data_IF_447474276038
#
_entry.id   IF_447474276038
#
_cell.length_a   1.000
_cell.length_b   1.000
_cell.length_c   1.000
_cell.angle_alpha   90.00
_cell.angle_beta   90.00
_cell.angle_gamma   90.00
#
_symmetry.space_group_name_H-M   'P 1'
#
loop_
_entity.id
_entity.type
_entity.pdbx_description
1 polymer ?
#
# COMPACT_ATOMS: atom_id res chain seq x y z
N UNK A 1 0.05 -26.96 0.87
CA UNK A 1 -1.52 -26.24 0.13
C UNK A 1 -1.10 -24.99 1.14
N UNK A 2 -0.27 -24.49 1.25
CA UNK A 2 0.19 -22.75 1.78
C UNK A 2 0.41 -22.05 0.62
N UNK A 3 0.62 -22.07 -0.59
CA UNK A 3 1.07 -21.07 -1.43
C UNK A 3 0.02 -20.45 -1.69
N UNK A 4 -1.37 -20.92 -1.67
CA UNK A 4 -2.47 -19.81 -2.33
C UNK A 4 -2.56 -18.81 -1.09
N UNK A 5 -2.94 -19.14 -0.02
CA UNK A 5 -3.37 -18.63 1.28
C UNK A 5 -1.71 -17.06 1.49
N UNK A 6 -0.61 -17.71 1.05
CA UNK A 6 0.37 -16.49 0.58
C UNK A 6 -0.06 -15.36 0.11
N UNK A 7 -0.51 -15.25 -0.67
CA UNK A 7 -0.83 -14.90 -2.19
C UNK A 7 -2.61 -13.91 -1.55
N UNK A 8 -2.96 -14.45 -1.13
CA UNK A 8 -4.53 -13.85 -0.53
C UNK A 8 -4.01 -12.73 0.98
N UNK A 9 -3.35 -13.38 1.41
CA UNK A 9 -3.34 -12.66 2.50
C UNK A 9 -2.48 -11.28 2.11
N UNK A 10 -1.53 -11.65 1.31
CA UNK A 10 -0.57 -10.05 0.33
C UNK A 10 -1.87 -9.23 0.12
N UNK A 11 -2.64 -9.77 -1.10
CA UNK A 11 -3.62 -8.73 -1.56
C UNK A 11 -4.75 -8.41 -0.29
N UNK A 12 -4.85 -8.61 0.91
CA UNK A 12 -5.54 -8.02 2.11
C UNK A 12 -4.75 -7.16 2.18
N UNK A 13 -3.33 -7.11 2.47
CA UNK A 13 -2.31 -6.46 3.19
C UNK A 13 -1.98 -4.94 2.23
N UNK A 14 -2.01 -5.04 0.51
CA UNK A 14 -2.05 -4.29 0.19
C UNK A 14 -3.54 -3.40 0.15
N UNK A 15 -4.69 -4.36 -0.02
CA UNK A 15 -5.84 -3.27 0.43
C UNK A 15 -5.89 -2.57 1.58
N UNK A 16 -5.21 -3.09 2.65
CA UNK A 16 -5.07 -2.38 4.12
C UNK A 16 -4.35 -1.37 3.90
N UNK A 17 -3.68 -0.90 3.35
CA UNK A 17 -2.44 -0.20 3.33
C UNK A 17 -2.96 0.76 2.30
N UNK A 18 -3.85 0.56 1.32
CA UNK A 18 -4.58 1.88 0.47
C UNK A 18 -5.43 2.31 1.17
N UNK A 19 -6.34 1.66 2.04
CA UNK A 19 -7.66 2.04 2.51
C UNK A 19 -6.90 3.22 3.85
N UNK A 20 -5.89 2.83 4.91
CA UNK A 20 -5.17 3.19 5.40
C UNK A 20 -4.95 4.50 5.51
N UNK A 21 -3.44 4.68 3.81
CA UNK A 21 -3.53 5.78 2.80
C UNK A 21 -4.47 6.92 3.22
N UNK A 22 -5.81 6.51 2.38
CA UNK A 22 -6.99 7.03 2.26
C UNK A 22 -7.47 7.92 3.35
N UNK A 23 -7.48 7.28 4.48
CA UNK A 23 -8.37 7.46 5.70
C UNK A 23 -7.43 8.66 6.18
N UNK A 24 -5.79 8.43 6.00
CA UNK A 24 -5.08 9.95 6.57
C UNK A 24 -5.37 11.06 5.99
N UNK A 25 -5.18 11.04 4.60
CA UNK A 25 -4.81 11.78 3.56
C UNK A 25 -6.50 12.73 3.45
N UNK A 26 -7.43 12.77 3.64
CA UNK A 26 -9.00 12.77 4.45
C UNK A 26 -8.59 13.39 5.47
N UNK A 27 -8.01 12.92 6.75
CA UNK A 27 -8.09 13.24 8.00
C UNK A 27 -6.91 14.65 7.89
N UNK A 28 -5.81 14.58 7.60
CA UNK A 28 -5.09 15.77 6.96
C UNK A 28 -5.64 16.84 6.29
N UNK A 29 -6.39 16.96 5.20
CA UNK A 29 -7.21 17.63 4.64
C UNK A 29 -8.30 18.26 5.32
N UNK A 30 -9.32 17.21 6.00
CA UNK A 30 -9.98 17.86 6.63
C UNK A 30 -9.38 18.76 8.73
N UNK A 31 -8.32 18.54 8.81
CA UNK A 31 -7.63 19.58 9.96
C UNK A 31 -7.22 20.63 9.11
N UNK A 32 -6.24 20.77 7.96
CA UNK A 32 -6.27 21.78 6.63
C UNK A 32 -7.26 22.81 6.89
N UNK A 33 -8.67 21.97 6.46
CA UNK A 33 -9.48 22.70 6.01
C UNK A 33 -10.42 23.50 7.49
N UNK A 34 -10.27 22.95 8.14
CA UNK A 34 -10.81 23.22 9.69
C UNK A 34 -9.68 24.36 10.24
N UNK A 35 -8.51 23.94 10.29
CA UNK A 35 -7.39 25.24 10.52
C UNK A 35 -7.88 26.80 9.39
N UNK A 36 -7.97 26.65 8.18
CA UNK A 36 -8.36 27.44 7.47
C UNK A 36 -9.38 28.21 7.83
N UNK A 37 -10.65 27.31 8.36
CA UNK A 37 -11.80 28.25 9.00
C UNK A 37 -11.71 28.88 10.42
N UNK A 38 -10.35 28.71 10.89
CA UNK A 38 -10.40 29.76 12.27
C UNK A 38 -9.50 30.83 11.54
N UNK A 39 -9.06 30.85 10.25
CA UNK A 39 -8.84 32.57 9.38
C UNK A 39 -7.40 33.21 9.74
N UNK A 40 -6.97 33.56 11.40
CA UNK A 40 -6.31 34.52 11.72
C UNK A 40 -5.43 33.65 12.32
N UNK A 41 -4.77 32.28 12.78
CA UNK A 41 -3.91 32.05 13.65
C UNK A 41 -3.18 30.94 12.69
N UNK A 42 -3.48 30.86 11.63
CA UNK A 42 -2.79 29.42 10.80
C UNK A 42 -2.42 29.93 9.34
N UNK A 43 -1.63 30.51 9.44
CA UNK A 43 -1.01 30.70 7.64
C UNK A 43 0.70 31.33 8.18
N UNK A 44 1.40 30.94 7.11
CA UNK A 44 2.71 30.74 7.62
C UNK A 44 3.42 29.19 7.80
N UNK A 45 4.29 29.53 8.44
CA UNK A 45 5.58 28.23 8.49
C UNK A 45 4.63 27.04 8.58
N UNK A 46 3.95 27.10 9.36
CA UNK A 46 3.17 25.74 10.41
C UNK A 46 2.49 25.58 9.51
N UNK A 47 1.55 26.06 8.73
CA UNK A 47 1.04 25.35 7.31
C UNK A 47 1.74 24.92 6.23
N UNK A 48 3.07 25.37 6.13
CA UNK A 48 3.82 25.01 4.95
C UNK A 48 4.36 23.74 5.46
N UNK A 49 4.90 23.78 6.34
CA UNK A 49 5.43 22.29 7.14
C UNK A 49 4.34 20.96 7.23
N UNK A 50 2.99 21.95 7.90
CA UNK A 50 2.21 20.74 7.59
C UNK A 50 1.45 19.63 5.82
N UNK A 51 1.58 20.81 4.80
CA UNK A 51 1.56 20.38 3.51
C UNK A 51 2.64 19.51 3.31
N UNK A 52 3.90 20.05 3.59
CA UNK A 52 5.58 19.38 3.42
C UNK A 52 5.46 18.03 3.99
N UNK A 53 4.60 17.80 5.03
CA UNK A 53 4.11 16.52 5.98
C UNK A 53 3.47 15.62 5.43
N UNK A 54 2.28 16.12 4.90
CA UNK A 54 1.33 15.48 4.27
C UNK A 54 2.25 15.06 2.85
N UNK A 55 2.74 15.96 1.68
CA UNK A 55 3.46 15.56 0.27
C UNK A 55 4.27 13.96 0.86
N UNK A 56 4.75 14.31 2.09
CA UNK A 56 6.48 12.96 2.44
C UNK A 56 5.37 12.14 2.78
N UNK A 57 4.21 12.00 3.23
CA UNK A 57 3.60 11.11 4.13
C UNK A 57 2.93 9.96 3.09
N UNK A 58 2.04 11.24 2.09
CA UNK A 58 1.78 10.14 0.53
C UNK A 58 2.62 9.96 -0.28
N UNK A 59 3.72 10.65 -0.22
CA UNK A 59 5.02 9.96 -1.34
C UNK A 59 5.54 8.47 -0.35
N UNK A 60 5.40 8.22 0.98
CA UNK A 60 5.81 7.04 1.49
C UNK A 60 4.95 6.09 1.57
N UNK A 61 3.51 6.70 1.50
CA UNK A 61 2.34 5.44 1.38
C UNK A 61 2.28 4.94 0.16
N UNK A 62 2.44 5.86 -0.82
CA UNK A 62 2.77 5.11 -2.22
C UNK A 62 3.89 4.11 -2.58
N UNK A 63 5.19 4.51 -1.84
CA UNK A 63 5.82 3.67 -1.89
C UNK A 63 5.95 2.78 -1.30
N UNK A 64 5.17 1.89 -0.40
CA UNK A 64 4.83 0.90 0.27
C UNK A 64 4.32 -0.17 -0.51
N UNK A 65 2.59 0.81 -0.92
CA UNK A 65 2.01 -0.02 -1.97
C UNK A 65 2.52 -0.37 -2.87
N UNK A 66 3.31 0.28 -3.55
CA UNK A 66 4.22 -0.02 -4.72
C UNK A 66 5.20 -1.23 -4.72
N UNK A 67 5.74 -1.39 -3.37
CA UNK A 67 6.52 -2.52 -2.94
C UNK A 67 5.85 -3.79 -2.88
N UNK A 68 4.65 -3.36 -2.13
CA UNK A 68 3.76 -4.69 -1.44
C UNK A 68 3.08 -5.39 -3.18
N UNK A 69 2.76 -4.47 -4.42
CA UNK A 69 2.03 -5.04 -5.69
C UNK A 69 3.54 -5.43 -5.96
N UNK A 70 4.79 -5.02 -5.83
CA UNK A 70 5.45 -5.73 -6.12
C UNK A 70 5.75 -7.16 -5.93
N UNK A 71 5.91 -6.83 -4.44
CA UNK A 71 5.80 -8.84 -4.05
C UNK A 71 4.80 -9.69 -4.23
N UNK A 72 3.67 -8.59 -4.55
CA UNK A 72 2.52 -9.41 -5.01
C UNK A 72 2.91 -10.30 -6.29
N UNK A 73 3.17 -9.53 -7.13
CA UNK A 73 4.04 -10.17 -8.50
C UNK A 73 4.46 -10.98 -8.91
N UNK A 74 5.65 -11.11 -7.27
CA UNK A 74 6.90 -11.75 -7.63
C UNK A 74 6.55 -13.04 -6.98
N UNK A 75 5.59 -12.86 -5.73
CA UNK A 75 4.74 -14.09 -4.99
C UNK A 75 3.93 -15.38 -6.27
N UNK A 76 3.31 -13.96 -6.95
CA UNK A 76 2.25 -14.99 -8.21
C UNK A 76 3.56 -15.97 -9.10
N UNK A 77 4.69 -15.45 -9.51
CA UNK A 77 5.46 -16.05 -10.72
C UNK A 77 6.64 -16.70 -9.98
N UNK A 78 6.62 -17.34 -8.95
CA UNK A 78 7.08 -17.98 -7.66
C UNK A 78 6.30 -19.18 -7.82
N UNK A 79 4.85 -18.70 -7.39
CA UNK A 79 3.98 -20.16 -7.46
C UNK A 79 4.12 -20.63 -8.54
N UNK A 80 3.48 -20.00 -9.80
CA UNK A 80 3.34 -20.60 -11.30
C UNK A 80 4.60 -21.64 -11.75
N UNK A 81 5.85 -21.27 -11.37
CA UNK A 81 7.07 -21.71 -11.73
C UNK A 81 7.10 -23.14 -10.31
N UNK A 82 7.09 -22.70 -9.31
CA UNK A 82 6.30 -24.27 -8.49
C UNK A 82 5.74 -24.91 -8.71
N UNK A 83 4.27 -24.93 -9.19
CA UNK A 83 3.34 -25.71 -9.83
C UNK A 83 3.74 -26.05 -11.30
N UNK A 84 3.79 -25.23 -12.35
CA UNK A 84 4.39 -26.06 -13.55
C UNK A 84 5.79 -27.03 -12.95
N UNK A 85 6.87 -26.64 -12.13
CA UNK A 85 7.36 -27.54 -12.01
C UNK A 85 6.85 -29.45 -11.16
N UNK A 86 6.09 -29.22 -10.19
CA UNK A 86 5.11 -30.66 -9.53
C UNK A 86 4.31 -30.85 -11.06
N UNK A 87 3.62 -30.39 -12.10
CA UNK A 87 2.56 -31.10 -12.84
C UNK A 87 3.89 -31.96 -13.79
N UNK A 88 4.85 -30.97 -13.84
CA UNK A 88 5.84 -31.67 -15.09
C UNK A 88 6.57 -33.07 -14.13
N UNK A 89 6.62 -32.88 -12.85
CA UNK A 89 7.52 -34.44 -12.24
C UNK A 89 6.00 -35.00 -12.23
N UNK A 90 4.91 -34.58 -12.05
CA UNK A 90 3.87 -35.66 -11.79
C UNK A 90 3.32 -36.69 -13.02
N UNK A 91 3.83 -35.57 -13.91
CA UNK A 91 3.27 -36.11 -15.59
C UNK A 91 4.53 -36.85 -16.22
N UNK A 92 5.83 -36.95 -15.21
CA UNK A 92 6.74 -38.19 -15.61
C UNK A 92 6.71 -39.34 -15.18
N UNK A 93 6.10 -39.38 -14.22
CA UNK A 93 5.55 -40.75 -13.17
C UNK A 93 4.45 -41.47 -13.84
N UNK A 94 3.23 -41.06 -14.17
CA UNK A 94 2.01 -41.77 -15.13
C UNK A 94 2.61 -42.26 -16.75
#
# INVERSE_FOLDING_TARGET
MTHRIDIEELADVVARVRGFAGYVDDRLEFLGQRVNSLGNVWSGDAANRHAEAHARWLAGAREMHSALVALQAAAGTAQANYSAAIEVNVGMWR
#
